data_IF_518923367506
#
_entry.id   IF_518923367506
#
_cell.length_a   1.000
_cell.length_b   1.000
_cell.length_c   1.000
_cell.angle_alpha   90.00
_cell.angle_beta   90.00
_cell.angle_gamma   90.00
#
_symmetry.space_group_name_H-M   'P 1'
#
loop_
_entity.id
_entity.type
_entity.pdbx_description
1 polymer ?
#
# COMPACT_ATOMS: atom_id res chain seq x y z
N UNK A 1 -14.15 17.67 -26.82
CA UNK A 1 -13.32 16.91 -26.10
C UNK A 1 -13.85 15.63 -25.91
N UNK A 2 -13.26 14.58 -25.92
CA UNK A 2 -13.15 13.17 -25.92
C UNK A 2 -13.31 12.77 -24.60
N UNK A 3 -14.76 12.05 -24.16
CA UNK A 3 -14.67 11.61 -22.76
C UNK A 3 -13.48 10.43 -22.44
N UNK A 4 -13.15 10.00 -23.50
CA UNK A 4 -11.79 8.97 -23.55
C UNK A 4 -10.57 9.54 -22.80
N UNK A 5 -10.26 10.76 -23.55
CA UNK A 5 -8.91 11.48 -23.34
C UNK A 5 -9.21 12.35 -22.19
N UNK A 6 -10.32 12.47 -21.85
CA UNK A 6 -10.33 12.88 -20.12
C UNK A 6 -10.00 11.62 -19.32
N UNK A 7 -10.56 10.60 -19.32
CA UNK A 7 -10.57 9.27 -18.70
C UNK A 7 -9.16 8.51 -18.85
N UNK A 8 -8.35 8.98 -19.81
CA UNK A 8 -6.93 8.50 -19.75
C UNK A 8 -5.73 9.57 -18.74
N UNK A 9 -6.03 10.53 -19.16
CA UNK A 9 -5.42 11.62 -17.97
C UNK A 9 -5.53 11.44 -17.28
N UNK A 10 -6.89 11.24 -16.61
CA UNK A 10 -6.95 10.84 -15.01
C UNK A 10 -6.35 9.84 -14.59
N UNK A 11 -6.98 8.80 -14.87
CA UNK A 11 -5.96 7.86 -14.71
C UNK A 11 -4.39 7.58 -15.01
N UNK A 12 -3.71 8.57 -15.11
CA UNK A 12 -2.31 8.64 -15.27
C UNK A 12 -2.22 9.58 -14.45
N UNK A 13 -2.74 10.34 -14.19
CA UNK A 13 -2.34 11.42 -12.96
C UNK A 13 -2.73 10.43 -11.59
N UNK A 14 -3.61 9.83 -11.30
CA UNK A 14 -4.09 9.04 -10.25
C UNK A 14 -3.13 7.92 -10.08
N UNK A 15 -3.19 7.52 -11.26
CA UNK A 15 -0.98 6.22 -11.35
C UNK A 15 -0.28 7.13 -10.92
N UNK A 16 -0.23 8.50 -10.90
CA UNK A 16 1.60 9.36 -10.87
C UNK A 16 1.02 9.06 -9.21
N UNK A 17 -0.22 10.03 -8.48
CA UNK A 17 -0.31 10.15 -7.34
C UNK A 17 -0.15 8.60 -6.61
N UNK A 18 -0.44 7.81 -6.77
CA UNK A 18 -0.12 6.50 -6.21
C UNK A 18 0.83 6.01 -6.05
N UNK A 19 2.11 6.44 -7.13
CA UNK A 19 3.41 6.10 -7.11
C UNK A 19 4.23 7.09 -6.13
N UNK A 20 3.53 8.24 -6.25
CA UNK A 20 3.97 9.21 -5.65
C UNK A 20 3.79 8.78 -3.70
N UNK A 21 3.02 8.35 -3.52
CA UNK A 21 2.14 8.00 -2.22
C UNK A 21 2.95 7.06 -1.74
N UNK A 22 3.15 5.68 -2.58
CA UNK A 22 4.17 4.41 -1.86
C UNK A 22 5.62 4.99 -1.83
N UNK A 23 6.23 5.86 -2.95
CA UNK A 23 7.55 6.21 -2.89
C UNK A 23 7.89 7.07 -1.55
N UNK A 24 7.23 7.99 -1.15
CA UNK A 24 7.05 8.73 0.56
C UNK A 24 6.60 8.16 1.40
N UNK A 25 5.92 6.92 1.82
CA UNK A 25 5.89 5.72 2.46
C UNK A 25 7.36 5.05 2.44
N UNK A 26 7.83 4.65 1.69
CA UNK A 26 9.08 4.11 1.46
C UNK A 26 10.12 5.17 2.15
N UNK A 27 10.07 6.46 1.73
CA UNK A 27 10.98 7.52 2.31
C UNK A 27 10.75 7.80 3.79
N UNK A 28 9.70 7.74 4.31
CA UNK A 28 9.39 8.11 5.83
C UNK A 28 9.66 6.85 6.76
N UNK A 29 9.21 5.37 5.78
CA UNK A 29 10.11 4.08 6.47
C UNK A 29 11.55 4.22 6.73
N UNK A 30 12.16 4.62 5.80
CA UNK A 30 13.87 4.43 5.62
C UNK A 30 13.92 5.82 6.86
N UNK A 31 13.23 7.23 6.96
CA UNK A 31 13.35 7.86 8.28
C UNK A 31 13.09 7.51 9.49
N UNK A 32 12.05 6.81 9.70
CA UNK A 32 11.76 6.27 11.29
C UNK A 32 12.81 5.04 11.33
N UNK A 33 13.40 4.49 10.50
CA UNK A 33 14.64 3.45 10.89
C UNK A 33 15.40 4.42 11.41
N UNK A 34 16.35 5.05 10.97
CA UNK A 34 17.01 6.25 11.39
C UNK A 34 17.03 6.95 12.26
N UNK A 35 15.62 7.66 12.61
CA UNK A 35 14.74 8.50 13.92
C UNK A 35 13.86 7.87 14.09
N UNK A 36 13.96 6.99 15.18
CA UNK A 36 12.60 6.33 15.58
C UNK A 36 11.84 6.97 16.11
N UNK A 37 10.18 7.10 15.39
CA UNK A 37 9.00 7.78 16.40
C UNK A 37 9.02 9.21 15.31
N UNK A 38 9.42 9.45 14.47
CA UNK A 38 9.59 10.64 13.39
C UNK A 38 8.33 10.63 12.96
N UNK A 39 8.05 9.40 11.86
CA UNK A 39 6.91 9.01 11.30
C UNK A 39 6.18 7.96 11.53
N UNK A 40 6.23 7.69 12.40
CA UNK A 40 5.58 6.51 13.41
C UNK A 40 4.70 5.33 12.12
N UNK A 41 5.34 5.10 10.83
CA UNK A 41 5.30 4.37 9.97
C UNK A 41 5.52 2.94 9.85
N UNK A 42 6.65 2.63 10.73
CA UNK A 42 6.96 1.39 11.20
C UNK A 42 6.19 0.67 12.67
N UNK A 43 5.86 2.14 13.26
CA UNK A 43 4.57 1.32 13.99
C UNK A 43 3.42 0.93 13.51
N UNK A 44 2.77 1.89 12.66
CA UNK A 44 1.47 1.15 11.77
C UNK A 44 1.53 0.28 11.04
N UNK A 45 2.80 -0.22 10.47
CA UNK A 45 2.95 -1.17 9.41
C UNK A 45 3.59 -2.63 10.15
N UNK A 46 4.16 -2.43 11.44
CA UNK A 46 3.50 -3.34 12.78
C UNK A 46 2.16 -3.94 12.72
N UNK A 47 1.72 -2.12 13.11
CA UNK A 47 0.37 -3.14 13.45
C UNK A 47 -0.40 -4.03 12.96
N UNK A 48 -0.39 -3.64 11.71
CA UNK A 48 -0.93 -4.38 10.19
C UNK A 48 -0.38 -5.26 10.46
N UNK A 49 0.84 -5.98 10.02
CA UNK A 49 1.42 -7.45 9.85
C UNK A 49 0.73 -7.86 11.62
N UNK A 50 0.99 -7.40 12.27
CA UNK A 50 0.71 -7.51 13.96
C UNK A 50 -1.36 -8.42 13.62
N UNK A 51 -1.86 -7.76 13.16
CA UNK A 51 -3.33 -8.30 12.64
C UNK A 51 -3.47 -9.46 11.61
N UNK A 52 -2.29 -9.66 10.66
CA UNK A 52 -1.94 -10.75 10.15
C UNK A 52 -2.03 -11.63 10.59
N UNK A 53 -0.87 -11.39 11.49
CA UNK A 53 -0.21 -12.44 12.76
C UNK A 53 -0.81 -12.89 13.83
N UNK A 54 -1.92 -12.22 13.97
CA UNK A 54 -2.92 -12.47 15.15
C UNK A 54 -4.07 -13.52 14.26
N UNK A 55 -4.73 -13.29 12.73
CA UNK A 55 -5.35 -13.66 12.19
C UNK A 55 -4.70 -15.28 11.84
N UNK A 56 -3.18 -15.01 12.04
CA UNK A 56 -2.38 -16.57 11.82
C UNK A 56 -2.30 -16.96 10.32
N UNK A 57 -2.15 -18.56 10.21
CA UNK A 57 -2.71 -19.11 9.03
C UNK A 57 -3.97 -18.66 8.22
N UNK A 58 -4.93 -18.35 8.88
CA UNK A 58 -6.32 -17.78 8.49
C UNK A 58 -6.26 -16.48 7.70
N UNK A 59 -5.22 -15.48 8.07
CA UNK A 59 -5.15 -14.21 7.58
C UNK A 59 -4.31 -14.34 6.01
N UNK A 60 -3.74 -15.34 6.03
CA UNK A 60 -2.46 -15.83 5.25
C UNK A 60 -3.22 -16.60 3.83
N UNK A 61 -4.38 -17.75 4.75
CA UNK A 61 -5.11 -18.14 3.11
C UNK A 61 -6.24 -17.42 3.27
N UNK A 62 -6.95 -16.15 3.73
CA UNK A 62 -7.37 -15.40 3.01
C UNK A 62 -7.13 -14.37 1.97
N UNK A 63 -5.50 -14.34 2.39
CA UNK A 63 -5.37 -13.23 1.89
C UNK A 63 -4.44 -13.59 0.24
N UNK A 64 -4.25 -15.38 0.28
CA UNK A 64 -3.64 -15.83 -1.03
C UNK A 64 -5.11 -15.97 -1.84
N UNK A 65 -6.13 -16.74 -1.39
CA UNK A 65 -7.51 -16.63 -1.89
C UNK A 65 -7.85 -15.49 -2.56
N UNK A 66 -7.62 -14.25 -1.90
CA UNK A 66 -7.86 -12.79 -2.44
C UNK A 66 -7.53 -12.90 -3.86
N UNK A 67 -5.88 -12.66 -3.51
CA UNK A 67 -5.04 -12.95 -4.76
C UNK A 67 -5.31 -13.50 -5.69
N UNK A 68 -6.03 -14.54 -5.16
CA UNK A 68 -5.90 -15.78 -6.62
C UNK A 68 -7.08 -15.63 -7.30
N UNK A 69 -7.85 -14.75 -6.88
CA UNK A 69 -9.46 -14.22 -7.77
C UNK A 69 -9.03 -12.70 -8.55
N UNK A 70 -7.89 -12.37 -8.17
CA UNK A 70 -7.96 -11.11 -8.63
C UNK A 70 -6.91 -11.36 -9.50
N UNK A 71 -6.13 -12.40 -9.29
CA UNK A 71 -4.94 -12.59 -10.46
C UNK A 71 -5.40 -13.52 -11.47
N UNK A 72 -6.50 -14.63 -11.76
CA UNK A 72 -7.51 -14.97 -12.52
C UNK A 72 -8.45 -13.89 -13.45
#
# INVERSE_FOLDING_TARGET
MNLDSISATLSNVVGALVKLGISLVLLALIVDVFVPGQTDIVANLSGLINQFIDAGLAGLVAFIVVVAIITD
#
